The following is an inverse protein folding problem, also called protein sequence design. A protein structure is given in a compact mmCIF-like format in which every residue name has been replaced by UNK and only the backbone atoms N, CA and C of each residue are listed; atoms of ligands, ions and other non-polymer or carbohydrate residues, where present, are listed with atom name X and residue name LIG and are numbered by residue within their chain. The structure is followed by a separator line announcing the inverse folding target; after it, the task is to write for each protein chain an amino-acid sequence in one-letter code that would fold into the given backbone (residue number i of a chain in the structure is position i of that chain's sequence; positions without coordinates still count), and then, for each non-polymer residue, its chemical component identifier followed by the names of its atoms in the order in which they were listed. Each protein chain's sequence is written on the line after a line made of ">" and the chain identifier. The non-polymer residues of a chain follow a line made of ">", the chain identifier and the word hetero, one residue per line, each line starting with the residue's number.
data_IF_415873010666
#
_entry.id   IF_415873010666
#
_cell.length_a   1.000
_cell.length_b   1.000
_cell.length_c   1.000
_cell.angle_alpha   90.00
_cell.angle_beta   90.00
_cell.angle_gamma   90.00
#
_symmetry.space_group_name_H-M   'P 1'
#
loop_
_entity.id
_entity.type
_entity.pdbx_description
1 polymer ?
#
# COMPACT_ATOMS: atom_id res chain seq x y z
N UNK A 1 39.53 24.23 -12.60
CA UNK A 1 40.68 24.68 -11.53
C UNK A 1 40.69 23.72 -10.57
N UNK A 2 42.10 23.62 -10.38
CA UNK A 2 42.50 22.83 -8.82
C UNK A 2 42.62 24.17 -7.45
N UNK A 3 42.09 23.47 -6.72
CA UNK A 3 42.24 24.20 -5.36
C UNK A 3 43.97 24.08 -4.65
N UNK A 4 44.03 25.12 -4.41
CA UNK A 4 45.60 25.90 -3.93
C UNK A 4 45.25 26.23 -2.36
N UNK A 5 46.41 26.38 -1.59
CA UNK A 5 46.52 27.49 -0.51
C UNK A 5 46.88 28.56 -1.15
N UNK A 6 46.08 29.80 -0.70
CA UNK A 6 46.44 30.88 -0.90
C UNK A 6 47.73 32.04 -0.41
N UNK A 7 48.39 30.74 0.58
CA UNK A 7 49.30 31.31 0.79
C UNK A 7 51.06 30.73 0.06
N UNK A 8 51.10 29.16 0.50
CA UNK A 8 51.64 28.61 -0.15
C UNK A 8 51.81 27.86 -1.40
N UNK A 9 50.40 28.64 -2.31
CA UNK A 9 50.18 28.02 -3.77
C UNK A 9 50.14 26.91 -3.77
N UNK A 10 50.29 25.85 -2.90
CA UNK A 10 50.15 24.51 -3.10
C UNK A 10 49.05 23.89 -3.59
N UNK A 11 48.97 22.87 -4.17
CA UNK A 11 47.48 22.46 -5.15
C UNK A 11 47.31 21.43 -4.05
N UNK A 12 46.13 21.55 -3.23
CA UNK A 12 45.72 20.66 -2.39
C UNK A 12 45.43 19.07 -3.39
N UNK A 13 45.47 17.54 -2.46
CA UNK A 13 45.22 16.32 -3.22
C UNK A 13 44.96 15.80 -2.03
N UNK A 14 44.75 14.66 -2.18
CA UNK A 14 44.19 13.80 -1.02
C UNK A 14 44.89 13.17 -0.23
N UNK A 15 45.90 14.02 0.17
CA UNK A 15 46.81 13.11 0.97
C UNK A 15 47.41 14.50 1.50
N UNK A 16 46.78 15.78 1.22
CA UNK A 16 47.16 16.85 1.84
C UNK A 16 46.52 17.26 2.95
N UNK A 17 47.48 17.85 4.21
CA UNK A 17 46.94 18.11 5.36
C UNK A 17 46.56 19.91 5.77
N UNK A 18 45.32 19.72 5.53
CA UNK A 18 44.03 20.81 5.34
C UNK A 18 43.44 21.57 6.23
N UNK A 19 43.48 22.99 6.93
CA UNK A 19 43.09 23.29 7.80
C UNK A 19 42.61 24.57 7.41
N UNK A 20 40.80 24.71 8.18
CA UNK A 20 40.13 26.20 7.97
C UNK A 20 40.60 26.77 9.36
N UNK A 21 40.39 28.01 9.26
CA UNK A 21 40.28 28.92 10.38
C UNK A 21 38.78 29.36 10.63
N UNK A 22 38.44 28.91 11.78
CA UNK A 22 36.52 29.29 11.93
C UNK A 22 36.57 30.42 12.07
N UNK A 23 37.36 31.52 12.94
CA UNK A 23 36.78 32.88 13.29
C UNK A 23 36.44 33.19 11.36
N UNK A 24 37.17 33.25 9.82
CA UNK A 24 37.52 33.41 8.86
C UNK A 24 36.70 32.87 7.85
N UNK A 25 36.55 31.35 8.53
CA UNK A 25 36.41 30.37 7.49
C UNK A 25 36.90 30.09 6.19
N UNK A 26 38.53 30.84 6.44
CA UNK A 26 39.82 30.35 5.47
C UNK A 26 40.72 29.38 5.44
N UNK A 27 40.40 28.77 4.13
CA UNK A 27 41.49 27.42 3.88
C UNK A 27 42.59 27.52 3.53
N UNK A 28 43.55 26.87 4.42
CA UNK A 28 44.75 27.00 4.13
C UNK A 28 45.48 25.63 4.40
N UNK A 29 46.77 25.45 3.87
CA UNK A 29 47.79 24.23 3.63
C UNK A 29 47.86 24.48 5.47
N UNK A 30 48.29 23.32 6.34
CA UNK A 30 48.53 23.06 7.27
C UNK A 30 50.01 23.84 7.46
N UNK A 31 50.47 23.50 6.86
CA UNK A 31 52.43 23.72 6.35
C UNK A 31 52.32 25.68 6.58
N UNK A 32 51.40 26.21 5.96
CA UNK A 32 51.26 27.44 6.21
C UNK A 32 50.86 28.15 7.38
N UNK A 33 50.13 27.03 8.14
CA UNK A 33 49.54 27.92 9.84
C UNK A 33 50.78 27.43 10.56
N UNK A 34 51.28 26.14 10.53
CA UNK A 34 52.34 25.95 11.37
C UNK A 34 53.48 27.12 10.89
N UNK A 35 53.91 26.58 10.00
CA UNK A 35 55.55 28.20 9.85
C UNK A 35 55.17 29.18 9.60
N UNK A 36 53.54 29.61 9.99
CA UNK A 36 53.58 31.09 9.91
C UNK A 36 52.56 31.43 11.17
N UNK A 37 52.13 31.01 11.65
CA UNK A 37 51.31 31.23 12.61
C UNK A 37 51.67 30.26 14.34
N UNK A 38 51.64 28.90 14.14
CA UNK A 38 52.34 28.44 15.35
C UNK A 38 53.42 28.53 15.73
N UNK A 39 54.32 28.35 14.78
CA UNK A 39 56.24 28.71 15.62
C UNK A 39 56.36 29.86 15.54
N UNK A 40 55.88 30.77 15.09
CA UNK A 40 56.20 32.12 15.70
C UNK A 40 54.89 32.96 16.86
N UNK A 41 54.33 32.02 16.83
CA UNK A 41 53.47 32.02 18.34
C UNK A 41 52.45 33.56 17.38
N UNK A 42 52.33 33.94 16.30
CA UNK A 42 51.82 34.41 16.02
C UNK A 42 50.04 34.07 15.16
N UNK A 43 48.76 34.63 16.00
CA UNK A 43 47.77 33.73 15.72
C UNK A 43 46.72 34.92 14.92
N UNK A 44 47.72 35.34 13.88
CA UNK A 44 46.52 36.09 12.87
C UNK A 44 46.09 35.75 11.62
N UNK A 45 44.96 35.32 11.22
CA UNK A 45 45.02 34.80 9.47
C UNK A 45 45.55 35.46 8.48
N UNK A 46 46.07 34.61 7.53
CA UNK A 46 47.55 34.87 6.78
C UNK A 46 46.53 35.56 5.76
N UNK A 47 45.62 36.19 5.66
CA UNK A 47 44.61 36.55 4.43
C UNK A 47 44.54 38.00 5.14
N UNK A 48 43.69 37.57 6.27
CA UNK A 48 42.43 39.30 6.45
C UNK A 48 43.43 39.62 7.67
N UNK A 49 44.03 39.00 8.24
CA UNK A 49 44.88 39.34 9.70
C UNK A 49 43.96 39.92 10.67
N UNK A 50 42.91 39.23 10.35
CA UNK A 50 42.24 38.89 12.00
C UNK A 50 42.57 37.83 12.98
N UNK A 51 42.39 38.83 14.25
CA UNK A 51 43.17 37.75 15.46
C UNK A 51 42.23 36.28 15.67
N UNK A 52 42.83 35.13 16.06
CA UNK A 52 42.30 34.07 15.97
C UNK A 52 43.23 33.19 17.30
N UNK A 53 42.08 32.04 17.79
CA UNK A 53 42.99 31.25 18.97
C UNK A 53 43.31 29.60 18.59
N UNK A 54 44.40 29.27 19.31
CA UNK A 54 44.88 27.79 18.70
C UNK A 54 43.45 26.94 18.45
N UNK A 55 42.35 27.27 19.57
CA UNK A 55 40.88 26.25 19.19
C UNK A 55 40.52 26.44 18.04
N UNK A 56 40.60 27.53 16.98
CA UNK A 56 39.74 28.08 16.14
C UNK A 56 40.45 27.64 14.80
N UNK A 57 41.51 26.66 15.41
CA UNK A 57 41.97 25.62 14.03
C UNK A 57 41.41 24.52 13.99
N UNK A 58 40.42 24.30 13.17
CA UNK A 58 39.88 22.93 12.61
C UNK A 58 40.57 22.56 11.41
N UNK A 59 40.78 21.10 12.02
CA UNK A 59 41.60 20.62 10.71
C UNK A 59 40.65 19.30 10.22
N UNK A 60 40.36 19.93 8.41
CA UNK A 60 39.29 19.31 7.89
C UNK A 60 39.76 18.50 7.28
N UNK A 61 41.35 18.14 6.80
CA UNK A 61 41.97 16.95 6.57
C UNK A 61 42.82 16.41 7.06
N UNK A 62 43.38 15.35 7.34
CA UNK A 62 44.30 15.19 8.01
C UNK A 62 45.51 13.45 7.59
N UNK A 63 46.01 13.30 6.86
CA UNK A 63 46.80 12.10 6.44
C UNK A 63 47.33 11.58 7.37
N UNK A 64 47.72 11.81 8.52
CA UNK A 64 48.61 10.97 9.12
C UNK A 64 47.80 10.69 10.74
N UNK A 65 46.61 10.91 10.75
CA UNK A 65 45.78 10.80 12.07
C UNK A 65 44.80 9.05 11.04
N UNK A 66 46.07 8.20 11.78
CA UNK A 66 44.86 6.78 11.65
C UNK A 66 43.88 6.40 12.08
N UNK A 67 43.07 7.29 12.82
CA UNK A 67 41.99 7.22 13.88
C UNK A 67 41.06 7.31 12.81
N UNK A 68 40.73 7.98 11.57
CA UNK A 68 39.61 8.29 10.82
C UNK A 68 39.81 6.74 9.87
N UNK A 69 40.90 5.63 10.25
CA UNK A 69 40.38 4.26 9.74
C UNK A 69 39.79 3.57 10.86
N UNK A 70 39.69 3.88 11.59
CA UNK A 70 39.49 2.93 12.81
C UNK A 70 38.27 2.33 12.70
N UNK A 71 37.68 1.57 12.18
CA UNK A 71 36.26 1.00 11.28
C UNK A 71 35.43 0.73 12.89
N UNK A 72 35.96 0.26 13.80
CA UNK A 72 35.12 0.56 15.39
C UNK A 72 34.62 2.01 15.67
N UNK A 73 35.71 3.14 14.78
CA UNK A 73 34.71 4.31 15.96
C UNK A 73 33.51 4.46 15.12
N UNK A 74 33.39 4.27 13.77
CA UNK A 74 32.15 4.52 13.02
C UNK A 74 30.72 4.53 13.17
N UNK A 75 30.11 5.85 13.57
CA UNK A 75 28.68 5.88 14.04
C UNK A 75 27.60 4.59 13.49
N UNK A 76 28.13 4.05 12.48
CA UNK A 76 26.87 2.83 12.00
C UNK A 76 27.79 1.62 12.73
N UNK A 77 28.39 1.61 12.90
CA UNK A 77 29.15 0.45 13.56
C UNK A 77 29.00 0.55 15.32
N UNK A 78 29.11 1.70 15.25
CA UNK A 78 29.04 1.75 17.11
C UNK A 78 26.99 1.71 17.43
N UNK A 79 26.61 2.16 16.76
CA UNK A 79 25.50 2.10 16.73
C UNK A 79 24.66 0.97 16.29
N UNK A 80 25.06 0.05 15.60
CA UNK A 80 25.05 -0.97 15.04
C UNK A 80 23.46 -0.83 13.73
N UNK A 81 23.73 0.07 13.19
CA UNK A 81 22.91 0.87 12.17
C UNK A 81 23.41 0.65 11.03
N UNK A 82 22.64 -0.91 10.11
CA UNK A 82 22.89 -1.73 8.86
C UNK A 82 21.55 -0.76 7.86
N UNK A 83 22.22 -0.04 6.89
CA UNK A 83 21.47 0.08 5.41
C UNK A 83 21.60 -1.33 4.91
N UNK A 84 19.99 -1.79 4.41
CA UNK A 84 20.08 -3.07 4.28
C UNK A 84 19.85 -2.80 2.25
N UNK A 85 21.11 -3.11 2.09
CA UNK A 85 21.20 -3.66 0.60
C UNK A 85 19.72 -4.27 0.30
N UNK A 86 19.33 -3.54 -0.85
CA UNK A 86 18.13 -4.39 -1.64
C UNK A 86 18.51 -5.47 -2.33
N UNK A 87 19.96 -5.94 -2.12
CA UNK A 87 20.38 -7.30 -3.07
C UNK A 87 21.04 -7.93 -1.99
N UNK A 88 21.08 -7.83 -0.36
CA UNK A 88 20.90 -8.37 0.35
C UNK A 88 19.94 -8.79 1.21
N UNK A 89 18.85 -7.96 0.93
CA UNK A 89 17.42 -8.40 1.12
C UNK A 89 16.69 -9.91 0.19
N UNK A 90 16.94 -10.10 -0.67
CA UNK A 90 16.60 -10.60 -1.81
C UNK A 90 17.96 -11.92 -1.51
N UNK A 91 18.92 -11.96 -1.10
CA UNK A 91 19.95 -12.95 -0.29
C UNK A 91 19.59 -13.41 0.98
N UNK A 92 18.80 -12.60 1.62
CA UNK A 92 18.14 -13.30 2.97
C UNK A 92 16.97 -14.28 2.10
N UNK A 93 15.80 -14.03 1.57
CA UNK A 93 14.42 -14.31 1.21
C UNK A 93 15.07 -15.05 0.24
N UNK A 94 16.07 -15.56 -0.71
CA UNK A 94 16.31 -16.65 -1.07
C UNK A 94 17.97 -17.23 -0.97
N UNK A 95 17.24 -18.62 -0.25
CA UNK A 95 18.93 -19.51 0.28
C UNK A 95 19.71 -19.67 -1.08
N UNK A 96 18.68 -19.64 -2.08
CA UNK A 96 19.54 -19.66 -3.64
C UNK A 96 20.16 -18.80 -4.18
N UNK A 97 20.73 -17.35 -3.48
CA UNK A 97 20.72 -16.41 -4.50
C UNK A 97 22.48 -16.50 -4.86
N UNK A 98 23.02 -17.55 -4.24
CA UNK A 98 24.64 -16.99 -4.38
C UNK A 98 24.93 -18.52 -5.07
N UNK A 99 24.09 -19.59 -5.34
CA UNK A 99 24.28 -20.88 -5.90
C UNK A 99 23.62 -20.42 -7.65
N UNK A 100 23.63 -19.41 -8.28
CA UNK A 100 23.60 -18.96 -9.37
C UNK A 100 24.59 -18.99 -10.92
N UNK A 101 25.41 -19.39 -9.99
CA UNK A 101 27.02 -19.90 -10.90
C UNK A 101 27.74 -20.91 -10.36
N UNK A 102 26.83 -22.10 -9.64
CA UNK A 102 27.09 -23.45 -9.82
C UNK A 102 27.22 -24.24 -11.07
N UNK A 103 27.66 -25.32 -11.24
CA UNK A 103 27.21 -26.93 -12.10
C UNK A 103 26.24 -26.84 -11.84
N UNK A 104 25.67 -27.60 -12.86
CA UNK A 104 23.96 -28.16 -12.74
C UNK A 104 23.84 -29.42 -11.67
N UNK A 105 24.96 -30.77 -11.61
CA UNK A 105 25.39 -31.44 -11.19
C UNK A 105 25.09 -31.07 -9.38
N UNK A 106 25.88 -30.47 -9.49
CA UNK A 106 25.84 -29.14 -7.74
C UNK A 106 24.88 -28.83 -7.12
N UNK A 107 23.45 -28.32 -8.30
CA UNK A 107 22.62 -27.75 -7.55
C UNK A 107 21.87 -28.87 -7.37
N UNK A 108 21.58 -30.26 -7.92
CA UNK A 108 20.78 -31.00 -8.46
C UNK A 108 21.29 -32.10 -6.86
N UNK A 109 22.38 -32.22 -6.57
CA UNK A 109 22.59 -33.00 -5.47
C UNK A 109 22.51 -32.08 -4.34
N UNK A 110 22.74 -30.42 -4.40
CA UNK A 110 21.90 -29.72 -3.19
C UNK A 110 20.51 -29.84 -3.03
N UNK A 111 19.48 -29.74 -3.65
CA UNK A 111 18.43 -30.14 -3.73
C UNK A 111 18.33 -31.33 -3.31
N UNK A 112 18.72 -32.66 -3.43
CA UNK A 112 18.47 -33.70 -3.20
C UNK A 112 19.35 -34.31 -1.67
N UNK A 113 19.93 -33.39 -0.95
CA UNK A 113 20.25 -33.34 0.18
C UNK A 113 19.61 -32.08 1.36
N UNK A 114 18.75 -31.25 0.42
CA UNK A 114 17.91 -30.52 1.25
C UNK A 114 16.29 -31.21 1.01
N UNK A 115 16.43 -32.03 0.54
CA UNK A 115 14.87 -33.24 0.59
C UNK A 115 15.19 -33.89 1.36
N UNK A 116 17.19 -34.75 1.94
CA UNK A 116 17.03 -35.57 2.36
C UNK A 116 17.39 -35.25 3.91
N UNK A 117 17.88 -34.01 4.23
CA UNK A 117 18.40 -33.44 5.68
C UNK A 117 16.88 -32.94 6.31
N UNK A 118 16.57 -33.44 7.18
CA UNK A 118 14.95 -33.24 8.11
C UNK A 118 14.96 -31.62 8.21
N UNK A 119 14.48 -30.60 7.69
CA UNK A 119 14.15 -29.53 7.72
C UNK A 119 12.78 -28.67 7.32
N UNK A 120 12.00 -29.87 7.36
CA UNK A 120 10.62 -29.91 6.91
C UNK A 120 10.27 -28.77 8.24
N UNK A 121 10.29 -29.16 9.44
CA UNK A 121 9.70 -28.33 10.91
C UNK A 121 10.46 -26.86 10.76
N UNK A 122 11.63 -26.74 10.57
CA UNK A 122 12.22 -25.47 10.50
C UNK A 122 12.09 -24.67 9.24
N UNK A 123 11.82 -25.00 7.85
CA UNK A 123 11.33 -24.22 6.94
C UNK A 123 9.54 -24.08 6.95
N UNK A 124 9.11 -24.92 7.44
CA UNK A 124 7.80 -24.65 8.04
C UNK A 124 6.98 -23.33 9.03
N UNK A 125 8.48 -23.36 9.92
CA UNK A 125 8.48 -21.83 10.75
C UNK A 125 9.13 -20.83 10.17
N UNK A 126 9.99 -20.92 9.30
CA UNK A 126 10.57 -19.40 8.61
C UNK A 126 9.84 -19.08 7.37
N UNK A 127 8.77 -19.93 6.67
CA UNK A 127 8.10 -19.57 6.10
C UNK A 127 7.00 -19.06 6.81
N UNK A 128 6.37 -17.97 7.20
CA UNK A 128 5.01 -17.78 7.58
C UNK A 128 4.18 -18.15 6.69
N UNK A 129 3.37 -18.96 7.12
CA UNK A 129 2.33 -19.34 6.33
C UNK A 129 1.08 -18.36 6.14
N UNK A 130 0.59 -17.85 4.87
CA UNK A 130 -0.41 -16.67 5.10
C UNK A 130 -0.92 -16.78 6.10
N UNK A 131 -1.28 -15.88 7.37
CA UNK A 131 -2.02 -16.39 8.34
C UNK A 131 -3.41 -16.24 7.85
N UNK A 132 -4.08 -17.31 7.84
CA UNK A 132 -5.94 -17.25 7.15
C UNK A 132 -6.68 -16.19 7.74
N UNK A 133 -6.88 -15.29 7.01
CA UNK A 133 -7.69 -13.98 7.13
C UNK A 133 -9.00 -14.93 7.89
N UNK A 134 -9.44 -14.93 9.04
CA UNK A 134 -10.61 -14.65 9.41
C UNK A 134 -11.75 -14.59 8.60
N UNK A 135 -12.64 -15.65 8.70
CA UNK A 135 -13.57 -15.41 7.55
C UNK A 135 -14.70 -15.56 8.88
N UNK A 136 -15.61 -13.73 8.73
CA UNK A 136 -16.57 -13.92 9.55
C UNK A 136 -17.94 -13.95 8.45
N UNK A 137 -19.05 -14.26 8.94
CA UNK A 137 -20.44 -14.15 8.33
C UNK A 137 -20.51 -12.90 7.22
N UNK A 138 -20.17 -11.58 7.79
CA UNK A 138 -20.12 -10.38 6.95
C UNK A 138 -19.44 -10.48 6.37
N UNK A 139 -17.83 -11.06 6.58
CA UNK A 139 -16.96 -10.90 5.43
C UNK A 139 -16.47 -12.11 4.40
N UNK A 140 -17.76 -13.13 4.39
CA UNK A 140 -17.82 -14.42 3.48
C UNK A 140 -18.11 -14.04 2.27
N UNK A 141 -17.21 -14.42 1.22
CA UNK A 141 -17.68 -14.12 0.10
C UNK A 141 -18.78 -14.93 -0.72
N UNK A 142 -19.70 -14.72 -1.44
CA UNK A 142 -20.16 -16.12 -2.36
C UNK A 142 -19.79 -16.48 -3.04
N UNK A 143 -18.40 -16.85 -3.56
CA UNK A 143 -17.43 -17.49 -4.18
C UNK A 143 -16.71 -18.55 -3.17
N UNK A 144 -15.96 -19.15 -3.19
CA UNK A 144 -15.33 -20.32 -2.45
C UNK A 144 -13.35 -19.73 -2.71
N UNK A 145 -12.85 -20.42 -1.75
CA UNK A 145 -11.17 -19.91 -1.82
C UNK A 145 -10.80 -20.92 -3.13
N UNK A 146 -11.26 -21.83 -3.77
CA UNK A 146 -10.88 -22.60 -4.85
C UNK A 146 -10.01 -23.78 -4.13
N UNK A 147 -9.33 -23.93 -3.14
CA UNK A 147 -8.17 -24.97 -2.51
C UNK A 147 -8.84 -26.52 -2.07
N UNK A 148 -10.26 -26.68 -2.47
CA UNK A 148 -11.16 -27.89 -2.44
C UNK A 148 -10.63 -28.20 -3.47
N UNK A 149 -10.90 -27.56 -4.44
CA UNK A 149 -11.04 -27.93 -6.07
C UNK A 149 -9.15 -27.79 -6.45
N UNK A 150 -8.06 -27.09 -5.85
CA UNK A 150 -6.76 -27.04 -6.27
C UNK A 150 -6.25 -28.36 -5.60
N UNK A 151 -6.61 -28.19 -4.65
CA UNK A 151 -5.74 -29.93 -3.88
C UNK A 151 -6.51 -31.02 -4.29
N UNK A 152 -7.89 -31.20 -5.11
CA UNK A 152 -8.29 -32.51 -6.03
C UNK A 152 -7.52 -32.36 -7.09
N UNK A 153 -7.15 -31.70 -7.87
CA UNK A 153 -6.65 -31.49 -9.03
C UNK A 153 -4.82 -31.50 -9.25
N UNK A 154 -4.13 -30.93 -7.94
CA UNK A 154 -2.98 -31.03 -7.71
C UNK A 154 -2.19 -32.08 -6.98
N UNK A 155 -1.00 -32.69 -7.24
CA UNK A 155 -0.60 -33.72 -6.44
C UNK A 155 0.67 -33.11 -5.55
N UNK A 156 0.80 -31.74 -5.43
CA UNK A 156 1.23 -31.20 -4.68
C UNK A 156 0.94 -30.36 -3.72
N UNK A 157 -0.20 -30.44 -3.45
CA UNK A 157 -0.98 -29.70 -2.23
C UNK A 157 -1.80 -30.59 -1.28
N UNK A 158 -2.01 -30.41 -0.11
CA UNK A 158 -2.44 -30.79 0.81
C UNK A 158 -3.99 -30.97 0.76
N UNK A 159 -4.57 -31.91 0.75
CA UNK A 159 -6.06 -32.14 0.76
C UNK A 159 -6.75 -31.46 1.49
N UNK A 160 -7.51 -30.57 0.91
CA UNK A 160 -8.18 -30.03 1.97
C UNK A 160 -10.07 -30.44 1.47
N UNK A 161 -10.24 -30.81 2.61
CA UNK A 161 -11.89 -31.45 2.57
C UNK A 161 -13.18 -30.29 2.74
N UNK A 162 -12.71 -29.21 3.20
CA UNK A 162 -13.51 -28.45 3.79
C UNK A 162 -13.61 -26.93 2.96
N UNK A 163 -14.70 -26.78 1.96
CA UNK A 163 -15.02 -25.87 1.31
C UNK A 163 -14.98 -24.58 2.40
N UNK A 164 -14.11 -23.47 2.31
CA UNK A 164 -13.95 -22.18 3.03
C UNK A 164 -14.39 -20.99 1.92
N UNK A 165 -15.29 -20.04 2.12
CA UNK A 165 -15.86 -19.04 1.76
C UNK A 165 -14.68 -18.29 1.33
N UNK A 166 -14.21 -17.86 0.26
CA UNK A 166 -13.16 -16.25 0.38
C UNK A 166 -13.68 -15.05 1.64
N UNK A 167 -12.34 -14.86 1.83
CA UNK A 167 -12.69 -13.56 2.67
C UNK A 167 -12.60 -12.20 1.79
N UNK A 168 -13.42 -11.49 2.10
CA UNK A 168 -13.47 -10.16 1.25
C UNK A 168 -13.18 -9.31 1.95
N UNK A 169 -11.94 -8.74 1.67
CA UNK A 169 -11.01 -7.51 2.09
C UNK A 169 -12.58 -6.57 2.83
N UNK A 170 -12.07 -6.59 4.63
CA UNK A 170 -12.26 -5.59 5.31
C UNK A 170 -13.33 -4.18 5.11
N UNK A 171 -12.11 -3.48 4.09
CA UNK A 171 -12.50 -2.37 3.18
C UNK A 171 -13.72 -2.05 2.40
N UNK A 172 -14.18 -3.26 1.86
CA UNK A 172 -14.95 -3.46 0.64
C UNK A 172 -16.14 -3.69 1.58
N UNK A 173 -16.41 -4.23 2.89
CA UNK A 173 -17.39 -4.56 3.85
C UNK A 173 -17.44 -3.26 4.54
N UNK A 174 -16.39 -2.57 5.00
CA UNK A 174 -16.75 -1.36 5.52
C UNK A 174 -17.59 0.23 5.03
N UNK A 175 -16.99 -0.46 3.45
CA UNK A 175 -17.81 0.92 2.30
C UNK A 175 -19.05 0.68 2.15
N UNK A 176 -19.76 -0.55 2.23
CA UNK A 176 -20.74 -1.02 2.05
C UNK A 176 -21.90 -0.08 3.20
N UNK A 177 -21.09 0.12 4.30
CA UNK A 177 -22.36 0.83 5.36
C UNK A 177 -22.25 2.50 5.44
N UNK A 178 -21.12 3.15 4.77
CA UNK A 178 -21.00 4.45 3.90
C UNK A 178 -21.98 4.73 3.52
N UNK A 179 -22.91 5.24 4.21
CA UNK A 179 -24.26 5.70 2.78
C UNK A 179 -24.17 7.26 3.20
N UNK A 180 -24.02 8.05 4.14
CA UNK A 180 -23.75 9.60 4.48
C UNK A 180 -22.43 10.08 3.98
N UNK A 181 -22.56 11.38 3.37
CA UNK A 181 -21.61 12.53 2.36
C UNK A 181 -21.05 13.13 3.75
N UNK A 182 -19.80 13.20 3.36
CA UNK A 182 -18.49 13.78 4.24
C UNK A 182 -18.79 15.05 4.12
N UNK A 183 -18.47 16.03 5.37
CA UNK A 183 -17.86 17.45 4.95
C UNK A 183 -16.66 18.04 5.35
N UNK A 184 -15.70 18.57 4.64
CA UNK A 184 -14.45 19.16 5.22
C UNK A 184 -14.55 20.67 4.66
N UNK A 185 -13.94 21.38 5.82
CA UNK A 185 -13.64 22.94 5.49
C UNK A 185 -11.99 22.94 5.25
N UNK A 186 -12.01 23.64 3.88
CA UNK A 186 -9.99 23.44 3.79
C UNK A 186 -10.25 25.59 4.92
N UNK A 187 -9.01 25.25 5.48
CA UNK A 187 -8.59 26.68 5.88
C UNK A 187 -7.99 27.56 4.80
N UNK A 188 -8.21 28.27 3.74
CA UNK A 188 -6.74 28.78 2.99
C UNK A 188 -6.51 29.97 3.07
N UNK A 189 -4.84 31.00 3.00
CA UNK A 189 -5.17 32.07 2.93
C UNK A 189 -5.81 33.26 2.15
N UNK A 190 -6.58 32.30 1.43
CA UNK A 190 -7.43 33.58 0.61
C UNK A 190 -8.82 33.29 1.20
N UNK A 191 -8.96 32.56 2.05
CA UNK A 191 -10.18 32.37 2.91
C UNK A 191 -10.79 30.90 2.63
N UNK A 192 -12.21 30.52 3.30
CA UNK A 192 -12.56 29.21 3.56
C UNK A 192 -13.06 28.61 2.20
N UNK A 193 -12.87 27.22 1.95
CA UNK A 193 -13.71 26.16 0.97
C UNK A 193 -14.38 25.21 1.56
N UNK A 194 -15.50 24.94 1.48
CA UNK A 194 -16.26 23.90 2.11
C UNK A 194 -16.31 22.79 1.00
N UNK A 195 -16.30 21.66 1.58
CA UNK A 195 -16.21 20.50 0.00
C UNK A 195 -17.14 19.40 1.03
N UNK A 196 -18.05 19.08 0.25
CA UNK A 196 -18.96 18.03 0.15
C UNK A 196 -18.38 16.79 -0.70
N UNK A 197 -18.29 15.70 0.34
CA UNK A 197 -17.46 14.60 -0.28
C UNK A 197 -18.92 13.22 -0.58
N UNK A 198 -17.99 12.59 -1.57
CA UNK A 198 -19.47 11.66 -2.20
C UNK A 198 -18.74 10.16 -1.86
N UNK A 199 -19.00 9.97 -0.28
CA UNK A 199 -18.60 8.95 0.29
C UNK A 199 -18.96 7.31 -0.10
N UNK A 200 -20.76 7.47 -0.31
CA UNK A 200 -21.15 6.46 -0.91
C UNK A 200 -20.78 5.64 -2.48
N UNK A 201 -20.04 6.95 -2.80
CA UNK A 201 -20.08 6.59 -4.55
C UNK A 201 -18.42 5.86 -4.69
N UNK A 202 -17.43 7.17 -4.27
CA UNK A 202 -15.93 7.02 -4.01
C UNK A 202 -15.70 6.95 -2.53
N UNK A 203 -15.71 5.50 -2.28
CA UNK A 203 -15.66 5.51 -0.73
C UNK A 203 -14.10 5.22 -0.16
N UNK A 204 -13.13 4.86 -0.83
CA UNK A 204 -11.66 4.76 -0.88
C UNK A 204 -11.61 6.10 -0.96
N UNK A 205 -11.83 7.06 -1.83
CA UNK A 205 -11.00 7.88 -2.77
C UNK A 205 -11.29 9.10 -1.20
N UNK A 206 -12.15 8.95 -0.58
CA UNK A 206 -13.06 9.99 0.59
C UNK A 206 -12.52 9.29 1.68
N UNK A 207 -12.22 8.58 2.23
CA UNK A 207 -11.77 7.77 3.11
C UNK A 207 -9.77 8.29 3.12
N UNK A 208 -9.29 7.83 2.26
CA UNK A 208 -8.02 8.66 1.74
C UNK A 208 -7.50 9.91 2.24
N UNK A 209 -8.86 10.78 1.51
CA UNK A 209 -9.00 12.35 2.04
C UNK A 209 -9.26 12.58 3.18
N UNK A 210 -10.12 12.41 4.03
CA UNK A 210 -10.46 12.63 5.32
C UNK A 210 -9.51 12.19 6.37
N UNK A 211 -8.62 10.71 6.00
CA UNK A 211 -7.29 10.59 6.96
C UNK A 211 -6.67 11.37 6.99
N UNK A 212 -5.98 12.10 6.07
CA UNK A 212 -5.13 13.07 5.36
C UNK A 212 -5.45 14.06 6.35
N UNK A 213 -6.59 14.32 6.01
CA UNK A 213 -6.75 15.80 6.81
C UNK A 213 -6.42 15.76 8.46
N UNK A 214 -7.49 14.68 8.94
CA UNK A 214 -7.47 13.77 9.84
C UNK A 214 -5.39 14.03 10.80
N UNK A 215 -5.08 13.87 10.05
CA UNK A 215 -3.33 13.70 10.27
C UNK A 215 -2.49 15.02 9.82
N UNK A 216 -3.45 16.04 9.06
CA UNK A 216 -2.55 17.38 8.86
C UNK A 216 -1.83 17.59 8.09
N UNK A 217 -1.82 16.13 6.97
CA UNK A 217 -1.15 16.50 5.81
C UNK A 217 -1.08 17.39 5.22
N UNK A 218 -2.38 17.69 4.51
CA UNK A 218 -2.36 19.14 3.70
C UNK A 218 -2.00 20.41 4.80
N UNK A 219 -1.89 20.56 5.74
CA UNK A 219 -1.51 22.01 6.77
C UNK A 219 -0.17 22.87 6.05
N UNK A 220 0.04 23.95 5.73
CA UNK A 220 1.15 24.30 4.89
C UNK A 220 0.80 24.12 3.63
N UNK A 221 0.34 23.24 3.36
CA UNK A 221 0.88 22.70 1.50
C UNK A 221 -0.22 23.55 0.45
N UNK A 222 0.42 23.99 -0.48
CA UNK A 222 0.69 24.98 -1.35
C UNK A 222 -0.67 24.60 -2.89
N UNK A 223 -1.03 25.09 -3.22
CA UNK A 223 -1.23 25.27 -4.47
C UNK A 223 -0.19 25.41 -5.65
N UNK A 224 -0.13 23.97 -6.25
CA UNK A 224 1.47 24.36 -7.14
C UNK A 224 0.99 24.95 -8.21
N UNK A 225 0.11 24.42 -8.96
CA UNK A 225 -0.85 24.60 -10.09
C UNK A 225 -2.10 25.15 -10.40
N UNK A 226 -2.13 26.56 -11.13
CA UNK A 226 -3.48 27.15 -11.18
C UNK A 226 -3.79 27.44 -12.96
N UNK A 227 -4.78 26.85 -13.43
CA UNK A 227 -4.26 27.09 -14.55
C UNK A 227 -5.92 28.24 -14.80
N UNK A 228 -6.14 28.96 -15.02
CA UNK A 228 -7.47 29.76 -15.01
C UNK A 228 -8.74 29.24 -16.12
N UNK A 229 -10.00 29.58 -15.82
CA UNK A 229 -10.73 28.54 -16.41
C UNK A 229 -10.67 27.29 -16.64
N UNK A 230 -9.94 26.22 -16.05
CA UNK A 230 -9.51 25.09 -16.03
C UNK A 230 -9.30 24.22 -14.80
N UNK A 231 -8.46 24.15 -13.90
CA UNK A 231 -8.62 23.84 -12.52
C UNK A 231 -7.44 24.04 -11.81
N UNK A 232 -7.84 24.20 -10.50
CA UNK A 232 -6.36 24.55 -9.48
C UNK A 232 -6.05 23.31 -9.03
N UNK A 233 -4.91 22.92 -8.94
CA UNK A 233 -4.55 21.46 -8.30
C UNK A 233 -3.60 21.66 -6.92
N UNK A 234 -3.58 21.17 -5.95
CA UNK A 234 -2.57 21.18 -4.90
C UNK A 234 -2.39 19.92 -4.26
N UNK A 235 -2.43 19.69 -3.06
CA UNK A 235 -2.44 18.63 -2.05
C UNK A 235 -0.93 17.72 -1.99
N UNK A 236 -0.28 18.22 -2.71
CA UNK A 236 1.95 17.67 -2.61
C UNK A 236 2.24 18.40 -1.21
N UNK A 237 2.64 17.68 -0.58
CA UNK A 237 3.51 18.32 0.70
C UNK A 237 4.84 18.89 0.19
N UNK A 238 5.47 18.59 -0.89
CA UNK A 238 6.76 19.04 -1.10
C UNK A 238 6.57 20.02 -2.13
N UNK A 239 5.28 20.50 -3.01
CA UNK A 239 5.22 21.46 -3.44
C UNK A 239 5.45 21.63 -5.11
N UNK A 240 6.21 20.07 -5.27
CA UNK A 240 6.89 20.12 -6.43
C UNK A 240 6.19 19.51 -7.46
N UNK A 241 4.66 19.27 -7.12
CA UNK A 241 4.23 18.85 -8.32
C UNK A 241 4.17 16.88 -8.45
N UNK A 242 5.18 16.08 -8.12
CA UNK A 242 5.25 15.24 -8.28
C UNK A 242 4.84 14.39 -7.11
N UNK A 243 5.37 14.68 -6.01
CA UNK A 243 5.15 14.63 -4.50
C UNK A 243 3.90 14.21 -3.92
N UNK A 244 3.62 13.71 -2.71
CA UNK A 244 2.18 12.99 -2.45
C UNK A 244 2.61 11.53 -1.72
N UNK A 245 1.70 11.19 -1.33
CA UNK A 245 1.63 9.89 -0.63
C UNK A 245 0.27 9.51 -0.10
N UNK A 246 -0.54 8.20 -0.63
CA UNK A 246 -1.67 7.95 -0.21
C UNK A 246 -1.88 7.29 1.68
N UNK A 247 -2.45 7.57 2.08
CA UNK A 247 -2.69 7.04 3.53
C UNK A 247 -2.12 5.72 4.18
N UNK A 248 -2.31 4.67 3.11
CA UNK A 248 -1.73 3.61 2.53
C UNK A 248 -0.30 3.29 2.44
N UNK A 249 0.42 4.63 2.01
CA UNK A 249 1.82 4.44 1.57
C UNK A 249 1.72 4.33 0.08
N UNK A 250 0.89 3.08 -0.44
CA UNK A 250 0.76 2.68 -1.75
C UNK A 250 0.01 3.27 -2.94
N UNK A 251 -0.26 3.13 -4.26
CA UNK A 251 -1.14 4.25 -5.13
C UNK A 251 -2.65 3.28 -5.25
N UNK A 252 -3.49 3.68 -5.26
CA UNK A 252 -4.80 3.14 -4.85
C UNK A 252 -5.83 3.49 -6.19
N UNK A 253 -6.49 2.20 -6.83
CA UNK A 253 -7.37 2.21 -7.12
C UNK A 253 -8.21 3.32 -8.17
N UNK A 254 -8.56 3.76 -9.29
CA UNK A 254 -9.63 4.73 -9.92
C UNK A 254 -10.88 4.21 -9.36
N UNK A 255 -11.95 5.41 -9.22
CA UNK A 255 -13.06 5.28 -9.03
C UNK A 255 -14.19 5.55 -9.54
N UNK A 256 -14.67 5.39 -11.35
CA UNK A 256 -15.08 6.50 -11.56
C UNK A 256 -16.63 5.49 -11.75
N UNK A 257 -17.53 6.81 -11.59
CA UNK A 257 -18.85 6.70 -11.23
C UNK A 257 -19.76 7.07 -12.75
N UNK A 258 -20.82 6.53 -13.64
CA UNK A 258 -21.40 7.30 -14.32
C UNK A 258 -21.68 8.48 -14.11
N UNK A 259 -22.47 8.53 -13.54
CA UNK A 259 -23.28 9.79 -12.49
C UNK A 259 -22.53 10.82 -11.91
N UNK A 260 -20.83 10.58 -11.51
CA UNK A 260 -19.82 11.68 -11.30
C UNK A 260 -19.36 12.12 -12.43
N UNK A 261 -19.56 13.29 -13.18
CA UNK A 261 -18.63 13.79 -14.51
C UNK A 261 -18.22 15.43 -13.88
N UNK A 262 -17.24 16.04 -14.54
CA UNK A 262 -17.10 17.27 -14.21
C UNK A 262 -17.79 18.38 -14.59
N UNK A 263 -19.11 18.33 -14.40
CA UNK A 263 -19.99 18.97 -14.86
C UNK A 263 -20.01 20.16 -13.81
N UNK A 264 -19.94 21.44 -14.38
CA UNK A 264 -20.23 22.51 -13.65
C UNK A 264 -18.52 22.86 -13.10
N UNK A 265 -18.68 23.99 -11.96
CA UNK A 265 -17.09 25.07 -11.23
C UNK A 265 -17.36 24.22 -10.09
N UNK A 266 -17.00 24.05 -9.41
CA UNK A 266 -15.97 23.64 -7.96
C UNK A 266 -15.91 22.25 -7.85
N UNK A 267 -16.27 20.99 -8.96
CA UNK A 267 -15.92 19.75 -8.91
C UNK A 267 -14.28 19.39 -8.37
N UNK A 268 -14.02 18.47 -7.10
CA UNK A 268 -13.13 17.90 -6.42
C UNK A 268 -12.96 16.77 -6.85
N UNK A 269 -11.71 16.47 -7.37
CA UNK A 269 -11.28 14.84 -8.13
C UNK A 269 -9.83 15.13 -8.05
N UNK A 270 -9.11 13.68 -7.94
CA UNK A 270 -8.06 12.88 -7.98
C UNK A 270 -6.95 13.73 -8.79
N UNK A 271 -5.82 14.05 -8.74
CA UNK A 271 -4.46 14.17 -9.33
C UNK A 271 -4.12 12.66 -9.82
N UNK A 272 -3.73 12.13 -11.14
CA UNK A 272 -3.11 10.86 -11.27
C UNK A 272 -2.01 10.85 -12.34
N UNK A 273 -1.11 9.92 -12.42
CA UNK A 273 -0.13 10.03 -13.70
C UNK A 273 -0.34 8.61 -14.18
N UNK A 274 -1.72 8.20 -13.94
CA UNK A 274 -2.23 7.01 -15.18
C UNK A 274 -3.22 6.16 -14.45
N UNK A 275 -3.67 4.84 -14.95
CA UNK A 275 -4.82 4.24 -14.42
C UNK A 275 -4.55 3.85 -12.74
N UNK A 276 -4.95 3.73 -11.80
CA UNK A 276 -4.85 3.16 -10.77
C UNK A 276 -3.29 3.87 -9.81
N UNK A 277 -3.59 5.07 -10.07
CA UNK A 277 -2.06 5.80 -9.29
C UNK A 277 -2.28 7.19 -8.48
N UNK A 278 -3.66 7.00 -7.94
CA UNK A 278 -4.26 7.97 -7.02
C UNK A 278 -3.46 8.26 -5.42
N UNK A 279 -2.79 9.00 -5.30
CA UNK A 279 -2.24 9.58 -4.23
C UNK A 279 -2.67 10.27 -2.93
N UNK A 280 -1.67 11.44 -2.86
CA UNK A 280 -2.68 12.97 -1.81
C UNK A 280 -2.75 14.09 -2.87
N UNK A 281 -2.76 13.94 -4.06
CA UNK A 281 -2.91 15.33 -4.54
C UNK A 281 -4.28 15.57 -5.03
N UNK A 282 -4.84 16.62 -5.23
CA UNK A 282 -6.13 16.64 -5.73
C UNK A 282 -6.66 18.04 -6.66
N UNK A 283 -7.27 18.21 -7.14
CA UNK A 283 -7.62 19.60 -8.07
C UNK A 283 -9.13 19.74 -7.64
N UNK A 284 -9.47 21.04 -7.78
CA UNK A 284 -10.91 21.62 -8.10
C UNK A 284 -10.76 22.42 -9.70
N UNK A 285 -11.87 21.96 -9.79
CA UNK A 285 -12.59 22.38 -11.29
C UNK A 285 -13.02 24.12 -11.03
N UNK A 286 -12.57 24.81 -12.19
CA UNK A 286 -13.20 26.31 -12.29
C UNK A 286 -14.71 26.28 -13.39
N UNK A 287 -14.43 25.42 -14.67
CA UNK A 287 -15.48 25.07 -15.04
C UNK A 287 -15.63 23.17 -15.43
N UNK A 288 -16.98 22.93 -16.15
CA UNK A 288 -17.03 22.08 -17.07
C UNK A 288 -15.75 21.54 -17.86
N UNK A 289 -15.32 19.96 -17.56
CA UNK A 289 -14.06 19.63 -18.29
C UNK A 289 -14.63 18.63 -18.44
N UNK A 290 -15.65 18.07 -19.76
CA UNK A 290 -15.82 16.80 -19.86
C UNK A 290 -14.83 15.54 -20.47
N UNK A 291 -13.27 16.41 -20.93
CA UNK A 291 -12.43 15.83 -21.23
C UNK A 291 -11.41 15.01 -20.32
N UNK A 292 -11.85 14.83 -18.95
CA UNK A 292 -11.26 14.38 -17.14
C UNK A 292 -12.48 13.31 -17.00
N UNK A 293 -13.50 13.45 -17.44
CA UNK A 293 -14.48 12.47 -17.37
C UNK A 293 -13.82 10.98 -17.46
N UNK A 294 -14.06 9.61 -16.44
CA UNK A 294 -13.15 8.45 -16.57
C UNK A 294 -11.26 8.17 -16.88
N UNK A 295 -10.84 9.67 -16.24
CA UNK A 295 -9.82 9.94 -16.34
C UNK A 295 -9.22 10.10 -15.05
N UNK A 296 -10.25 11.11 -14.60
CA UNK A 296 -9.72 11.40 -12.72
C UNK A 296 -11.06 11.11 -11.93
N UNK A 297 -10.40 10.15 -10.95
CA UNK A 297 -11.90 10.16 -10.04
C UNK A 297 -12.47 11.19 -9.51
N UNK A 298 -13.63 11.48 -9.99
CA UNK A 298 -14.40 12.79 -8.86
C UNK A 298 -14.86 12.15 -7.37
N UNK A 299 -14.86 12.82 -6.47
CA UNK A 299 -15.26 12.45 -5.20
C UNK A 299 -16.06 13.32 -4.36
N UNK A 300 -15.87 15.00 -5.12
CA UNK A 300 -16.83 15.49 -4.15
C UNK A 300 -17.11 17.05 -4.82
N UNK A 301 -17.48 18.07 -4.43
CA UNK A 301 -17.79 19.25 -4.40
C UNK A 301 -17.61 20.33 -3.71
N UNK A 302 -17.50 21.76 -4.39
CA UNK A 302 -17.66 22.91 -3.36
C UNK A 302 -18.59 22.61 -3.37
N UNK A 303 -19.16 23.16 -1.88
CA UNK A 303 -20.53 24.11 -1.81
C UNK A 303 -21.33 25.39 -1.04
N UNK A 304 -19.47 25.87 -0.28
CA UNK A 304 -19.27 27.15 -0.04
C UNK A 304 -18.26 27.67 -0.23
N UNK A 305 -17.93 29.00 -0.01
CA UNK A 305 -16.61 29.65 -0.52
C UNK A 305 -16.61 29.61 -2.37
N UNK A 306 -17.67 30.16 -2.77
CA UNK A 306 -16.79 30.13 -4.33
C UNK A 306 -16.31 31.38 -4.61
N UNK A 307 -16.79 32.55 -3.74
CA UNK A 307 -15.77 33.79 -3.73
C UNK A 307 -14.30 33.35 -3.46
N UNK A 308 -14.10 32.40 -2.16
CA UNK A 308 -12.72 32.42 -1.99
C UNK A 308 -12.02 31.39 -3.40
N UNK A 309 -13.03 30.72 -4.07
CA UNK A 309 -12.24 29.81 -5.31
C UNK A 309 -11.77 31.10 -6.12
N UNK A 310 -12.89 31.98 -6.76
CA UNK A 310 -12.69 33.03 -7.28
C UNK A 310 -11.54 33.82 -7.51
N UNK A 311 -11.77 33.86 -5.87
CA UNK A 311 -10.18 35.03 -5.67
C UNK A 311 -8.80 34.34 -5.98
N UNK A 312 -8.66 32.84 -5.93
CA UNK A 312 -8.02 31.68 -6.11
C UNK A 312 -7.45 31.46 -7.56
N UNK A 313 -8.46 31.84 -8.44
CA UNK A 313 -8.68 31.70 -9.87
C UNK A 313 -7.90 33.46 -10.60
N UNK A 314 -8.49 34.27 -9.75
CA UNK A 314 -7.84 35.82 -9.95
C UNK A 314 -5.94 35.90 -10.13
N UNK A 315 -6.01 35.23 -9.09
CA UNK A 315 -4.37 35.08 -8.98
C UNK A 315 -3.74 34.39 -10.54
N UNK A 316 -2.80 35.39 -10.54
CA UNK A 316 -1.98 35.53 -11.89
C UNK A 316 -0.66 34.17 -12.04
N UNK A 317 -1.13 33.23 -12.70
CA UNK A 317 0.41 32.00 -13.26
C UNK A 317 1.03 32.62 -13.76
N UNK A 318 2.70 31.69 -13.54
CA UNK A 318 3.44 31.86 -14.60
C UNK A 318 3.19 31.15 -15.93
N UNK A 319 3.16 31.22 -17.06
CA UNK A 319 2.52 30.76 -18.06
C UNK A 319 3.81 29.83 -18.92
N UNK A 320 4.75 29.53 -18.08
CA UNK A 320 5.85 28.31 -17.95
C UNK A 320 5.84 26.94 -17.37
N UNK A 321 5.12 27.53 -16.29
CA UNK A 321 5.19 26.75 -14.95
C UNK A 321 3.84 26.37 -14.23
N UNK A 322 2.94 27.13 -15.14
CA UNK A 322 1.25 27.12 -14.38
C UNK A 322 1.54 27.51 -12.72
N UNK A 323 2.35 28.02 -12.32
CA UNK A 323 2.72 27.81 -10.31
C UNK A 323 1.79 29.25 -10.41
N UNK A 324 1.27 29.84 -9.34
CA UNK A 324 0.71 31.22 -8.71
C UNK A 324 1.86 32.04 -8.38
N UNK A 325 1.96 33.04 -8.78
CA UNK A 325 2.76 34.06 -8.34
C UNK A 325 2.24 34.58 -6.99
N UNK A 326 1.40 34.51 -6.47
CA UNK A 326 1.01 34.85 -4.99
C UNK A 326 0.68 33.36 -4.62
N UNK A 327 1.65 32.99 -3.77
CA UNK A 327 1.40 31.35 -3.00
C UNK A 327 0.24 31.74 -2.51
N UNK A 328 -0.81 30.14 -2.89
CA UNK A 328 -2.06 30.07 -2.38
C UNK A 328 -1.99 28.59 -1.53
N UNK A 329 -2.01 28.73 -0.38
CA UNK A 329 -1.81 27.47 1.02
C UNK A 329 -3.13 27.01 1.44
N UNK A 330 -3.40 25.67 2.47
CA UNK A 330 -4.39 25.20 3.00
C UNK A 330 -3.60 25.60 4.24
N UNK A 331 -3.92 26.65 5.24
CA UNK A 331 -3.31 26.58 6.58
C UNK A 331 -3.56 25.61 7.30
N UNK A 332 -4.78 25.26 7.55
CA UNK A 332 -5.48 23.83 8.16
C UNK A 332 -6.86 23.31 7.71
N UNK A 333 -6.94 22.36 7.40
CA UNK A 333 -8.23 21.56 7.43
C UNK A 333 -8.76 20.84 8.36
N UNK A 334 -10.43 20.86 8.66
CA UNK A 334 -11.25 20.90 9.61
C UNK A 334 -12.47 19.69 9.26
N UNK A 335 -12.05 18.69 9.78
CA UNK A 335 -13.20 17.33 9.18
C UNK A 335 -14.68 17.44 10.22
N UNK A 336 -15.80 18.36 9.31
CA UNK A 336 -17.12 18.39 9.92
C UNK A 336 -17.77 16.93 10.58
N UNK A 337 -18.10 16.72 9.25
CA UNK A 337 -18.61 15.31 9.29
C UNK A 337 -17.64 14.16 8.62
N UNK A 338 -17.14 13.34 9.42
CA UNK A 338 -16.47 11.95 8.87
C UNK A 338 -17.84 10.43 9.05
N UNK A 339 -18.35 10.34 8.05
CA UNK A 339 -19.25 9.19 7.63
C UNK A 339 -18.45 7.72 7.90
N UNK A 340 -16.90 7.96 8.40
CA UNK A 340 -16.38 6.48 8.30
C UNK A 340 -16.26 6.01 9.91
N UNK A 341 -15.70 6.73 11.16
CA UNK A 341 -16.25 6.79 12.33
C UNK A 341 -17.53 6.19 12.53
N UNK A 342 -18.76 6.47 11.97
CA UNK A 342 -20.19 5.93 12.33
C UNK A 342 -19.96 4.14 11.79
N UNK A 343 -19.50 3.99 10.49
CA UNK A 343 -19.54 3.06 9.73
C UNK A 343 -18.60 2.18 11.07
N UNK A 344 -17.29 2.56 11.58
CA UNK A 344 -16.44 1.46 12.15
C UNK A 344 -16.88 1.47 13.37
N UNK A 345 -17.75 2.41 13.86
CA UNK A 345 -18.53 2.42 15.40
C UNK A 345 -19.51 0.86 14.73
N UNK A 346 -20.44 0.95 13.81
CA UNK A 346 -21.58 -0.40 13.46
C UNK A 346 -20.65 -1.25 13.24
N UNK A 347 -19.65 -1.62 12.39
CA UNK A 347 -19.19 -2.79 11.93
C UNK A 347 -18.65 -3.11 13.20
N UNK A 348 -17.87 -2.80 14.16
CA UNK A 348 -17.65 -3.03 15.28
C UNK A 348 -18.34 -3.82 15.96
N UNK A 349 -20.04 -2.81 16.25
CA UNK A 349 -20.79 -3.51 17.02
C UNK A 349 -21.60 -4.72 16.47
N UNK A 350 -21.97 -4.70 15.20
CA UNK A 350 -22.31 -5.92 14.24
C UNK A 350 -21.36 -7.00 14.29
N UNK A 351 -20.03 -6.77 14.98
CA UNK A 351 -19.17 -8.14 14.82
C UNK A 351 -18.92 -8.43 16.26
N UNK A 352 -19.43 -7.32 17.39
CA UNK A 352 -19.71 -7.86 18.86
C UNK A 352 -20.68 -8.65 18.96
N UNK A 353 -21.66 -8.69 18.40
CA UNK A 353 -23.22 -9.10 18.57
C UNK A 353 -23.15 -10.56 17.89
N UNK A 354 -22.54 -10.55 16.87
CA UNK A 354 -21.75 -11.82 16.00
C UNK A 354 -21.26 -12.51 17.26
N UNK A 355 -19.95 -12.15 17.54
CA UNK A 355 -19.52 -13.18 18.38
C UNK A 355 -19.58 -13.49 19.66
N UNK A 356 -20.92 -12.31 20.44
CA UNK A 356 -21.51 -13.21 21.14
C UNK A 356 -22.81 -14.18 20.72
N UNK A 357 -23.20 -14.13 19.92
CA UNK A 357 -24.28 -15.24 19.43
C UNK A 357 -23.49 -16.35 18.60
N UNK A 358 -22.48 -16.40 18.50
CA UNK A 358 -21.39 -17.29 18.25
C UNK A 358 -21.00 -18.33 19.50
N UNK A 359 -20.59 -17.17 20.17
CA UNK A 359 -20.51 -18.02 21.73
C UNK A 359 -21.98 -18.65 22.75
N UNK A 360 -22.69 -17.82 22.40
CA UNK A 360 -24.11 -18.68 22.59
C UNK A 360 -23.99 -19.83 22.38
N UNK A 361 -24.37 -19.80 21.04
CA UNK A 361 -24.37 -20.86 20.15
C UNK A 361 -23.66 -21.84 20.50
N UNK A 362 -22.31 -21.87 20.72
CA UNK A 362 -21.33 -22.16 21.39
C UNK A 362 -21.76 -23.46 22.40
N UNK A 363 -22.00 -22.61 23.41
CA UNK A 363 -22.91 -22.61 24.69
C UNK A 363 -23.60 -23.52 24.83
N UNK A 364 -24.62 -23.27 23.90
CA UNK A 364 -25.89 -24.22 23.43
C UNK A 364 -25.49 -25.41 23.04
N UNK A 365 -24.34 -25.64 21.90
CA UNK A 365 -24.33 -26.42 21.77
C UNK A 365 -23.15 -27.81 22.57
N UNK A 366 -22.61 -27.29 23.91
CA UNK A 366 -21.88 -28.13 24.28
C UNK A 366 -22.89 -28.66 25.93
N UNK A 367 -23.48 -27.47 25.88
CA UNK A 367 -25.07 -28.16 27.11
C UNK A 367 -26.07 -29.33 26.30
N UNK A 368 -26.21 -29.48 25.04
CA UNK A 368 -26.55 -30.26 24.63
C UNK A 368 -25.58 -31.43 24.66
N UNK A 369 -25.72 -32.45 25.36
CA UNK A 369 -24.37 -33.77 25.11
C UNK A 369 -24.80 -34.32 23.75
N UNK A 370 -23.89 -35.16 23.08
CA UNK A 370 -24.33 -35.61 21.82
C UNK A 370 -24.98 -36.37 22.26
N UNK A 371 -26.01 -36.63 21.89
CA UNK A 371 -26.60 -37.66 21.27
C UNK A 371 -25.79 -38.63 19.92
N UNK A 372 -24.76 -39.04 20.55
CA UNK A 372 -24.46 -40.00 19.46
C UNK A 372 -25.09 -41.22 18.79
N UNK A 373 -26.70 -41.30 18.62
CA UNK A 373 -27.14 -42.08 17.96
C UNK A 373 -26.08 -42.37 16.91
N UNK A 374 -25.20 -43.55 16.97
CA UNK A 374 -24.07 -44.40 16.15
C UNK A 374 -25.37 -44.89 15.57
N UNK A 375 -25.96 -44.33 14.18
CA UNK A 375 -26.27 -45.22 13.27
C UNK A 375 -25.97 -46.09 12.62
N UNK A 376 -25.23 -47.16 13.55
CA UNK A 376 -24.51 -48.52 13.12
C UNK A 376 -25.15 -48.71 11.67
N UNK A 377 -24.70 -49.09 10.75
CA UNK A 377 -25.17 -49.47 9.11
C UNK A 377 -26.32 -50.65 9.49
N UNK A 378 -27.20 -50.16 9.22
CA UNK A 378 -28.27 -51.32 9.37
C UNK A 378 -28.12 -52.54 8.37
N UNK A 379 -27.81 -53.89 8.97
CA UNK A 379 -27.50 -54.82 8.66
C UNK A 379 -28.59 -55.50 8.14
N UNK A 380 -28.34 -56.11 6.79
CA UNK A 380 -29.94 -56.99 6.55
C UNK A 380 -29.25 -58.53 6.57
N UNK A 381 -28.36 -59.26 6.86
CA UNK A 381 -27.85 -60.26 7.01
C UNK A 381 -26.52 -60.33 7.87
N UNK A 382 -26.32 -61.48 7.98
CA UNK A 382 -25.04 -62.11 9.08
C UNK A 382 -24.44 -62.50 7.49
N UNK A 383 -23.15 -62.26 7.25
CA UNK A 383 -22.21 -62.82 6.35
C UNK A 383 -21.15 -61.75 5.85
N UNK A 384 -21.02 -62.14 4.29
CA UNK A 384 -20.45 -61.41 3.12
C UNK A 384 -21.24 -60.89 2.20
N UNK A 385 -22.04 -59.43 2.19
CA UNK A 385 -23.15 -58.70 2.04
C UNK A 385 -23.42 -58.17 2.74
N UNK A 386 -22.94 -58.07 4.19
CA UNK A 386 -23.87 -57.04 5.29
C UNK A 386 -24.65 -56.24 5.17
N UNK A 387 -24.55 -55.09 4.03
CA UNK A 387 -25.18 -53.56 4.17
C UNK A 387 -25.28 -53.18 2.53
N UNK A 388 -26.07 -54.59 1.92
CA UNK A 388 -26.11 -54.52 0.71
C UNK A 388 -27.76 -54.78 0.44
N UNK A 389 -28.91 -54.24 0.15
CA UNK A 389 -30.12 -54.51 0.40
C UNK A 389 -30.72 -54.78 -1.21
N UNK A 390 -30.51 -55.84 -1.11
CA UNK A 390 -31.30 -56.88 -2.24
C UNK A 390 -32.95 -57.16 -2.95
N UNK A 391 -33.28 -55.91 -1.83
CA UNK A 391 -34.93 -55.71 -2.64
C UNK A 391 -34.80 -54.66 -3.68
N UNK A 392 -34.07 -54.43 -3.46
CA UNK A 392 -33.76 -53.03 -4.78
C UNK A 392 -33.36 -53.41 -5.77
N UNK A 393 -32.77 -54.61 -5.79
CA UNK A 393 -31.75 -55.45 -6.79
C UNK A 393 -32.84 -56.61 -7.43
N UNK A 394 -33.71 -56.58 -7.21
CA UNK A 394 -35.14 -57.75 -8.10
C UNK A 394 -35.87 -57.03 -8.86
N UNK A 395 -34.84 -55.87 -10.13
CA UNK A 395 -36.00 -56.42 -11.49
C UNK A 395 -36.14 -57.57 -11.74
N UNK A 396 -37.33 -57.84 -12.25
CA UNK A 396 -37.22 -59.05 -13.01
C UNK A 396 -36.55 -59.86 -14.27
N UNK A 397 -36.43 -61.04 -14.21
CA UNK A 397 -35.36 -61.55 -15.26
C UNK A 397 -36.34 -62.48 -15.63
N UNK A 398 -37.36 -62.36 -17.03
CA UNK A 398 -37.03 -62.83 -18.16
C UNK A 398 -35.86 -63.36 -19.34
N UNK A 399 -35.87 -64.42 -19.80
CA UNK A 399 -34.97 -65.08 -19.98
C UNK A 399 -34.31 -64.92 -21.76
N UNK A 400 -33.52 -65.50 -22.33
CA UNK A 400 -33.21 -65.77 -23.40
C UNK A 400 -33.00 -64.72 -24.61
N UNK A 401 -31.36 -65.27 -24.91
CA UNK A 401 -30.65 -65.19 -26.02
C UNK A 401 -30.41 -63.68 -26.74
N UNK A 402 -29.19 -63.71 -27.44
CA UNK A 402 -28.29 -62.75 -28.14
C UNK A 402 -28.67 -61.87 -29.11
N UNK A 403 -28.79 -61.02 -29.62
CA UNK A 403 -28.56 -60.15 -30.59
C UNK A 403 -27.98 -58.52 -30.95
N UNK A 404 -27.13 -58.79 -31.68
CA UNK A 404 -25.93 -57.83 -32.16
C UNK A 404 -27.10 -56.75 -32.85
N UNK A 405 -26.44 -55.36 -32.81
CA UNK A 405 -26.78 -54.11 -33.71
C UNK A 405 -28.33 -54.12 -33.98
N UNK A 406 -29.58 -53.12 -33.77
CA UNK A 406 -29.71 -51.66 -34.41
C UNK A 406 -30.60 -50.29 -33.50
N UNK A 407 -30.01 -49.94 -33.55
CA UNK A 407 -30.59 -48.40 -32.93
C UNK A 407 -31.77 -48.14 -34.15
N UNK A 408 -32.85 -47.67 -32.96
CA UNK A 408 -33.79 -46.90 -33.93
C UNK A 408 -34.65 -45.85 -32.41
N UNK A 409 -34.20 -44.84 -32.38
CA UNK A 409 -34.47 -42.85 -32.26
C UNK A 409 -35.55 -43.18 -31.02
N UNK A 410 -35.03 -41.99 -29.85
CA UNK A 410 -35.54 -41.53 -29.02
C UNK A 410 -36.66 -40.38 -29.31
N UNK A 411 -37.75 -40.09 -29.08
CA UNK A 411 -38.55 -39.14 -29.48
C UNK A 411 -38.18 -38.14 -27.89
N UNK A 412 -38.02 -37.17 -28.23
CA UNK A 412 -38.09 -35.57 -27.18
C UNK A 412 -39.32 -35.25 -26.96
N UNK A 413 -39.71 -35.14 -25.75
CA UNK A 413 -40.45 -34.56 -25.12
C UNK A 413 -40.19 -32.88 -24.65
N UNK A 414 -40.95 -32.26 -24.89
CA UNK A 414 -40.95 -30.63 -24.95
C UNK A 414 -41.51 -29.96 -24.00
N UNK A 415 -40.84 -29.97 -22.75
CA UNK A 415 -41.63 -29.21 -21.57
C UNK A 415 -41.61 -27.53 -22.22
N UNK A 416 -43.37 -27.32 -22.05
CA UNK A 416 -43.72 -25.87 -22.67
C UNK A 416 -43.56 -24.51 -21.97
N UNK A 417 -42.28 -23.59 -22.29
CA UNK A 417 -42.74 -22.36 -21.50
C UNK A 417 -43.62 -21.66 -22.39
N UNK A 418 -44.28 -20.20 -21.38
CA UNK A 418 -45.41 -19.66 -21.68
C UNK A 418 -45.12 -18.75 -22.42
N UNK A 419 -46.56 -18.79 -23.02
CA UNK A 419 -47.08 -17.70 -24.46
C UNK A 419 -46.76 -16.31 -23.66
N UNK A 420 -45.85 -15.26 -24.48
CA UNK A 420 -45.13 -14.02 -23.91
C UNK A 420 -46.22 -12.90 -25.18
N UNK A 421 -46.92 -13.22 -26.02
CA UNK A 421 -47.39 -12.32 -27.05
C UNK A 421 -48.34 -11.18 -27.09
N UNK A 422 -48.43 -10.66 -25.68
CA UNK A 422 -49.12 -8.83 -24.97
C UNK A 422 -47.94 -8.28 -24.48
N UNK A 423 -46.77 -8.01 -24.67
CA UNK A 423 -45.77 -7.27 -24.27
C UNK A 423 -44.58 -6.70 -25.14
#
# INVERSE_FOLDING_TARGET
>A
GKYHCPVLFTVFTNNSHIVAIKTTGNVFAYEAVEQLNIKPKSYKDLLTDEPFTRQDIVTLQDPTNLDKFNVSNFFHVKNNIKVIDPDEEKAKLDPSYYLKNTNTETRETLLELYKEFKGDDILAATMKAPEKKKVDKLNAAHYSTGAVSASFTSTAMVPETTHEAAAIEEDVVRYQYVKKKGYVRLHTNKGDLNLELHCDMTPRTCENFIKLCKKNYYDGTIFHRSIRNFVIQGGDPTGTGTGGESYWGKPFKDEFKPNLSHTGRGVLSMANSGPNTNKSQFFITFRSCAYLDKKHTVFGRVVGGFETLTAMENVESDPKTDRPKEEIRIETTTVFVDPYEEADAQVAAEREKFQQEEEAAKIKAEVVPPKKEVQTPKTYRQGIGKYINMAAAKRSVEDDGPSTSTAVKKEKKSTGFGDFSSW
#
